data_IF_742239507916
#
_entry.id   IF_742239507916
#
_cell.length_a   1.000
_cell.length_b   1.000
_cell.length_c   1.000
_cell.angle_alpha   90.00
_cell.angle_beta   90.00
_cell.angle_gamma   90.00
#
_symmetry.space_group_name_H-M   'P 1'
#
loop_
_entity.id
_entity.type
_entity.pdbx_description
1 polymer ?
#
# COMPACT_ATOMS: atom_id res chain seq x y z
N UNK A 1 -1.75 -20.24 -7.02
CA UNK A 1 -2.93 -18.75 -6.27
C UNK A 1 -1.83 -17.97 -6.07
N UNK A 2 -2.30 -16.68 -6.88
CA UNK A 2 -1.22 -15.59 -6.01
C UNK A 2 -1.26 -15.35 -4.56
N UNK A 3 -0.11 -15.10 -4.02
CA UNK A 3 -0.14 -15.04 -2.46
C UNK A 3 0.20 -13.51 -1.79
N UNK A 4 0.16 -13.03 -3.02
CA UNK A 4 0.60 -11.30 -2.92
C UNK A 4 -0.21 -10.51 -2.58
N UNK A 5 0.22 -9.84 -1.64
CA UNK A 5 -0.46 -8.16 -1.39
C UNK A 5 0.07 -7.22 -0.99
N UNK A 6 -0.85 -5.98 -1.55
CA UNK A 6 -0.04 -4.74 -1.84
C UNK A 6 -0.74 -3.95 -0.57
N UNK A 7 -0.04 -3.24 -0.14
CA UNK A 7 0.01 -2.19 1.07
C UNK A 7 0.20 -0.86 0.89
N UNK A 8 -0.91 0.03 0.66
CA UNK A 8 -0.55 1.81 0.61
C UNK A 8 0.32 2.17 2.08
N UNK A 9 0.43 3.36 1.74
CA UNK A 9 0.70 3.95 3.03
C UNK A 9 -0.09 4.33 4.32
N UNK A 10 -1.73 3.72 3.77
CA UNK A 10 -2.66 4.45 4.76
C UNK A 10 -3.15 2.95 5.58
N UNK A 11 -3.05 2.27 4.90
CA UNK A 11 -2.78 0.69 5.54
C UNK A 11 -1.85 -0.05 6.31
N UNK A 12 -0.83 0.44 6.24
CA UNK A 12 0.77 0.23 6.93
C UNK A 12 0.42 1.65 7.80
N UNK A 13 0.20 2.26 7.72
CA UNK A 13 0.07 3.76 9.30
C UNK A 13 -0.86 2.75 10.18
N UNK A 14 -2.28 2.53 9.93
CA UNK A 14 -2.74 2.08 10.25
C UNK A 14 -1.94 0.42 11.58
N UNK A 15 -1.32 -0.36 10.71
CA UNK A 15 -0.52 -0.95 11.42
C UNK A 15 0.67 -0.63 12.23
N UNK A 16 0.74 0.53 12.04
CA UNK A 16 1.28 1.90 13.05
C UNK A 16 1.12 2.25 14.40
N UNK A 17 0.08 2.39 14.14
CA UNK A 17 -1.00 3.43 14.81
C UNK A 17 -2.00 2.43 15.87
N UNK A 18 -2.16 1.44 15.06
CA UNK A 18 -3.10 0.51 15.73
C UNK A 18 -4.60 1.06 16.10
N UNK A 19 -4.91 1.26 15.08
CA UNK A 19 -6.38 1.94 14.69
C UNK A 19 -7.69 0.90 14.52
N UNK A 20 -8.66 1.28 14.68
CA UNK A 20 -9.62 0.15 14.63
C UNK A 20 -9.58 -0.39 13.99
N UNK A 21 -9.59 -0.25 12.93
CA UNK A 21 -9.49 -1.50 11.51
C UNK A 21 -8.29 -1.98 11.92
N UNK A 22 -7.35 -1.94 12.78
CA UNK A 22 -6.09 -2.88 12.75
C UNK A 22 -6.12 -4.14 12.99
N UNK A 23 -6.85 -4.22 14.01
CA UNK A 23 -7.60 -6.19 14.27
C UNK A 23 -7.94 -6.94 13.11
N UNK A 24 -8.56 -6.08 12.18
CA UNK A 24 -9.45 -6.76 11.15
C UNK A 24 -8.11 -7.31 10.45
N UNK A 25 -7.46 -6.14 9.83
CA UNK A 25 -6.20 -5.82 9.04
C UNK A 25 -5.14 -7.24 9.35
N UNK A 26 -4.85 -7.36 10.64
CA UNK A 26 -3.64 -8.13 10.78
C UNK A 26 -4.61 -9.56 10.15
N UNK A 27 -5.97 -9.68 11.43
CA UNK A 27 -6.38 -10.80 10.82
C UNK A 27 -6.11 -11.25 9.31
N UNK A 28 -6.72 -10.07 8.42
CA UNK A 28 -7.01 -10.66 6.89
C UNK A 28 -5.32 -10.86 6.28
N UNK A 29 -3.96 -10.52 7.37
CA UNK A 29 -2.64 -10.57 6.89
C UNK A 29 -2.05 -11.91 7.88
N UNK A 30 -2.90 -12.40 7.82
CA UNK A 30 -2.58 -13.28 9.26
C UNK A 30 -1.72 -14.65 8.51
N UNK A 31 -1.94 -14.93 7.09
CA UNK A 31 -1.28 -15.92 6.29
C UNK A 31 -0.32 -15.68 6.01
N UNK A 32 0.06 -16.67 5.09
CA UNK A 32 1.65 -16.40 4.78
C UNK A 32 1.56 -16.04 3.28
N UNK A 33 1.08 -15.07 3.26
CA UNK A 33 1.27 -14.01 2.06
C UNK A 33 2.32 -13.09 1.91
N UNK A 34 3.27 -12.82 0.85
CA UNK A 34 3.89 -11.44 0.80
C UNK A 34 3.23 -10.83 0.85
N UNK A 35 3.56 -9.49 1.37
CA UNK A 35 3.30 -8.10 1.82
C UNK A 35 4.28 -7.40 1.15
N UNK A 36 3.93 -6.49 -0.30
CA UNK A 36 4.39 -5.48 -1.39
C UNK A 36 4.15 -4.12 -1.15
N UNK A 37 4.71 -3.16 -0.82
CA UNK A 37 4.72 -1.99 -1.22
C UNK A 37 5.42 -1.66 -2.19
N UNK A 38 5.18 0.00 -2.11
CA UNK A 38 6.55 0.32 -3.47
C UNK A 38 7.35 1.29 -2.18
N UNK A 39 8.44 1.54 -2.57
CA UNK A 39 9.71 1.90 -1.58
C UNK A 39 9.49 3.37 -1.06
N UNK A 40 8.67 4.31 -1.88
CA UNK A 40 7.64 5.30 -1.21
C UNK A 40 6.93 5.69 0.08
N UNK A 41 6.33 4.81 0.64
CA UNK A 41 5.79 4.11 1.32
C UNK A 41 6.83 4.20 2.87
N UNK A 42 8.42 3.90 2.78
CA UNK A 42 9.33 4.68 3.96
C UNK A 42 9.19 5.72 4.16
N UNK A 43 9.13 6.84 3.49
CA UNK A 43 9.02 8.10 3.40
C UNK A 43 7.67 8.29 3.77
N UNK A 44 6.48 8.27 3.79
CA UNK A 44 4.95 8.19 3.98
C UNK A 44 4.97 7.82 5.56
N UNK A 45 5.17 6.21 5.64
CA UNK A 45 5.05 5.64 6.96
C UNK A 45 5.88 6.71 7.90
N UNK A 46 7.03 6.60 7.52
CA UNK A 46 8.35 7.38 8.57
C UNK A 46 8.44 9.49 8.68
N UNK A 47 7.20 9.53 8.10
CA UNK A 47 6.75 10.92 8.40
C UNK A 47 5.44 10.81 9.22
N UNK A 48 4.59 9.83 8.92
CA UNK A 48 3.60 9.81 9.71
C UNK A 48 3.59 8.91 11.20
N UNK A 49 4.84 8.77 11.23
CA UNK A 49 5.22 7.68 12.77
C UNK A 49 5.92 8.67 13.51
N UNK A 50 6.70 9.55 13.05
CA UNK A 50 7.39 10.91 13.78
C UNK A 50 6.35 12.35 14.32
N UNK A 51 5.62 12.15 13.61
CA UNK A 51 4.55 13.27 13.93
C UNK A 51 3.97 12.34 15.53
N UNK A 52 3.72 11.27 15.71
CA UNK A 52 3.01 10.41 16.85
C UNK A 52 4.13 9.82 17.78
N UNK A 53 5.32 9.78 17.64
CA UNK A 53 6.55 9.41 18.33
C UNK A 53 6.27 7.82 17.89
N UNK A 54 5.85 7.28 16.95
CA UNK A 54 6.02 5.85 16.90
C UNK A 54 7.08 5.03 15.96
N UNK A 55 8.19 5.61 16.05
CA UNK A 55 9.41 5.82 14.87
C UNK A 55 9.59 4.12 15.03
N UNK A 56 10.02 3.58 16.21
CA UNK A 56 10.66 2.16 16.34
C UNK A 56 9.47 1.38 15.54
N UNK A 57 8.54 1.34 15.98
CA UNK A 57 7.08 0.26 15.76
C UNK A 57 6.70 0.79 14.19
N UNK A 58 6.85 2.09 13.37
CA UNK A 58 7.43 2.14 12.10
C UNK A 58 8.43 1.36 11.18
N UNK A 59 9.17 1.00 12.05
CA UNK A 59 10.65 0.36 11.44
C UNK A 59 10.57 -1.26 11.70
N UNK A 60 9.74 -1.59 12.62
CA UNK A 60 8.75 -2.84 12.91
C UNK A 60 7.93 -3.26 11.89
N UNK A 61 7.12 -2.83 11.51
CA UNK A 61 5.96 -2.75 10.21
C UNK A 61 6.53 -2.79 9.33
N UNK A 62 7.22 -1.83 8.78
CA UNK A 62 8.01 -1.96 7.69
C UNK A 62 9.58 -3.05 7.21
N UNK A 63 10.27 -3.47 8.20
CA UNK A 63 10.68 -4.70 8.27
C UNK A 63 9.64 -6.31 7.35
N UNK A 64 8.49 -5.98 7.51
CA UNK A 64 7.70 -6.75 7.54
C UNK A 64 7.46 -6.81 6.30
N UNK A 65 7.56 -5.82 5.56
CA UNK A 65 7.12 -5.70 3.53
C UNK A 65 8.43 -5.54 3.10
N UNK A 66 7.76 -6.31 1.77
CA UNK A 66 8.61 -6.28 0.57
C UNK A 66 8.97 -5.29 0.16
N UNK A 67 9.75 -4.25 -0.29
CA UNK A 67 9.47 -2.92 -0.64
C UNK A 67 10.21 -3.11 -2.15
N UNK A 68 9.37 -2.56 -3.33
CA UNK A 68 9.48 -2.52 -4.35
C UNK A 68 10.39 -1.08 -4.83
N UNK A 69 10.76 -1.04 -6.15
CA UNK A 69 12.14 0.21 -6.31
C UNK A 69 10.94 1.44 -6.87
N UNK A 70 10.95 2.37 -6.69
CA UNK A 70 10.45 3.26 -8.43
C UNK A 70 11.55 3.26 -9.43
N UNK A 71 11.22 2.25 -10.14
CA UNK A 71 11.95 2.07 -11.44
C UNK A 71 11.08 3.55 -11.87
N UNK A 72 12.28 4.07 -13.40
CA UNK A 72 11.68 4.56 -14.40
C UNK A 72 10.47 4.12 -15.08
N UNK A 73 10.28 3.12 -15.50
CA UNK A 73 9.20 2.43 -16.45
C UNK A 73 7.78 2.33 -15.02
N UNK A 74 7.97 2.02 -13.86
CA UNK A 74 6.98 2.64 -12.81
C UNK A 74 6.15 4.11 -12.61
N UNK A 75 7.21 4.73 -12.29
CA UNK A 75 7.59 6.12 -12.40
C UNK A 75 6.21 7.01 -13.89
N UNK A 76 7.17 6.65 -15.28
CA UNK A 76 6.42 6.82 -16.22
C UNK A 76 4.73 6.36 -16.54
N UNK A 77 4.85 4.85 -15.74
CA UNK A 77 3.16 4.21 -15.65
C UNK A 77 2.50 5.37 -14.42
N UNK A 78 2.75 5.44 -13.74
CA UNK A 78 2.29 6.75 -12.20
C UNK A 78 2.14 8.03 -12.88
N UNK A 79 2.37 8.28 -14.03
CA UNK A 79 2.30 9.51 -14.76
C UNK A 79 0.99 9.48 -15.80
N UNK A 80 0.77 8.51 -15.94
CA UNK A 80 -0.77 8.24 -17.29
C UNK A 80 -1.64 6.99 -16.22
N UNK A 81 -1.52 7.37 -14.96
CA UNK A 81 -2.64 6.46 -14.44
C UNK A 81 -3.92 7.24 -14.17
N UNK A 82 -5.23 7.06 -14.29
CA UNK A 82 -6.27 7.58 -14.09
C UNK A 82 -7.02 7.43 -12.78
N UNK A 83 -7.54 8.62 -12.19
CA UNK A 83 -7.80 9.66 -12.71
C UNK A 83 -6.62 10.64 -12.70
N UNK A 84 -6.85 11.50 -13.26
CA UNK A 84 -5.26 12.57 -13.70
C UNK A 84 -5.77 13.30 -12.17
N UNK A 85 -6.18 13.21 -11.80
CA UNK A 85 -6.59 13.94 -10.38
C UNK A 85 -6.17 12.91 -8.85
N UNK A 86 -5.48 11.92 -8.84
CA UNK A 86 -4.92 11.36 -8.60
C UNK A 86 -3.75 11.67 -7.63
N UNK A 87 -3.59 11.54 -6.43
CA UNK A 87 -1.71 12.27 -6.38
C UNK A 87 -1.09 11.98 -6.25
N UNK A 88 0.25 11.94 -6.85
CA UNK A 88 1.47 11.48 -6.91
C UNK A 88 2.15 10.38 -6.15
N UNK A 89 1.87 10.24 -4.77
CA UNK A 89 2.25 9.24 -4.09
C UNK A 89 1.45 7.88 -4.53
N UNK A 90 0.01 8.52 -4.56
CA UNK A 90 -1.10 7.56 -4.76
C UNK A 90 -0.87 7.03 -6.27
N UNK A 91 -0.97 7.74 -6.95
CA UNK A 91 -0.59 7.26 -8.35
C UNK A 91 0.70 6.55 -8.54
N UNK A 92 2.13 6.74 -7.74
CA UNK A 92 2.88 6.21 -7.90
C UNK A 92 2.47 4.38 -7.23
N UNK A 93 1.92 4.59 -6.11
CA UNK A 93 1.45 2.96 -5.23
C UNK A 93 0.29 2.43 -6.41
N UNK A 94 -0.76 2.98 -6.93
CA UNK A 94 -1.19 2.46 -8.10
C UNK A 94 -0.49 1.78 -8.96
N UNK A 95 0.18 2.69 -10.01
CA UNK A 95 1.00 1.95 -10.91
C UNK A 95 2.12 0.71 -10.49
N UNK A 96 2.98 0.80 -9.13
CA UNK A 96 3.29 -0.45 -8.55
C UNK A 96 2.81 -1.41 -8.49
N UNK A 97 1.83 -1.15 -7.75
CA UNK A 97 0.57 -2.40 -7.51
C UNK A 97 0.27 -3.05 -9.12
N UNK A 98 0.12 -2.29 -10.03
CA UNK A 98 -0.27 -2.46 -11.91
C UNK A 98 1.05 -3.15 -12.03
N UNK A 99 2.11 -3.25 -11.72
CA UNK A 99 3.16 -3.48 -12.40
C UNK A 99 2.88 -5.26 -12.08
N UNK A 100 2.81 -5.54 -10.80
CA UNK A 100 2.64 -7.13 -10.09
C UNK A 100 1.23 -8.17 -11.15
N UNK A 101 0.65 -7.03 -11.69
CA UNK A 101 -0.37 -8.25 -12.39
C UNK A 101 -0.98 -8.73 -12.23
N UNK A 102 -1.07 -10.54 -12.57
CA UNK A 102 -1.71 -12.06 -12.39
C UNK A 102 -0.92 -12.16 -10.79
N UNK A 103 0.25 -11.67 -9.76
CA UNK A 103 0.80 -12.00 -9.31
C UNK A 103 0.31 -11.31 -7.83
N UNK A 104 -0.27 -10.17 -8.27
CA UNK A 104 -1.09 -9.36 -6.65
C UNK A 104 -2.73 -10.36 -6.62
N UNK A 105 -3.11 -10.31 -5.58
CA UNK A 105 -4.05 -10.94 -5.36
C UNK A 105 -4.86 -10.18 -4.40
N UNK A 106 -4.79 -8.92 -4.31
CA UNK A 106 -5.17 -8.14 -3.38
C UNK A 106 -4.61 -6.10 -3.78
N UNK A 107 -5.40 -5.44 -3.17
CA UNK A 107 -4.79 -4.36 -2.88
C UNK A 107 -5.50 -3.36 -1.83
N UNK A 108 -4.47 -3.36 -0.93
CA UNK A 108 -5.12 -2.92 0.56
C UNK A 108 -4.71 -1.33 1.16
N UNK A 109 -5.80 -0.79 1.01
CA UNK A 109 -5.83 1.04 0.83
C UNK A 109 -6.99 1.20 2.17
N UNK A 110 -6.97 2.24 2.47
CA UNK A 110 -8.29 3.04 3.44
C UNK A 110 -8.43 4.10 3.14
N UNK A 111 -7.80 5.15 2.38
CA UNK A 111 -7.99 6.11 1.01
C UNK A 111 -9.13 5.64 0.23
N UNK A 112 -10.49 6.48 0.58
CA UNK A 112 -11.35 6.33 -0.78
C UNK A 112 -11.05 6.45 -2.21
N UNK A 113 -10.29 7.44 -2.65
CA UNK A 113 -10.02 7.98 -3.70
C UNK A 113 -9.15 7.13 -4.38
N UNK A 114 -8.00 6.19 -3.46
CA UNK A 114 -6.95 5.70 -4.25
C UNK A 114 -7.93 4.30 -4.33
N UNK A 115 -8.74 3.76 -3.29
CA UNK A 115 -9.56 2.64 -3.34
C UNK A 115 -10.51 2.82 -4.98
N UNK A 116 -11.07 3.81 -5.04
CA UNK A 116 -11.83 3.72 -6.28
C UNK A 116 -11.05 3.83 -7.84
N UNK A 117 -9.80 4.60 -7.42
CA UNK A 117 -8.72 4.43 -8.68
C UNK A 117 -8.38 3.31 -8.33
N UNK A 118 -8.04 2.45 -8.14
CA UNK A 118 -7.48 0.77 -8.10
C UNK A 118 -8.22 -0.30 -8.45
N UNK A 119 -9.71 0.05 -7.90
CA UNK A 119 -10.79 -0.63 -8.15
C UNK A 119 -11.24 -0.37 -10.10
N UNK A 120 -11.19 0.96 -10.14
CA UNK A 120 -11.54 1.45 -11.66
C UNK A 120 -10.36 0.75 -12.46
N UNK A 121 -8.82 0.38 -12.07
CA UNK A 121 -7.80 0.10 -12.95
C UNK A 121 -8.04 -1.30 -12.71
N UNK A 122 -9.16 -1.99 -12.41
CA UNK A 122 -9.54 -3.93 -12.33
C UNK A 122 -8.70 -4.08 -11.12
N UNK A 123 -8.04 -3.97 -10.18
CA UNK A 123 -7.72 -4.38 -8.85
C UNK A 123 -8.39 -4.78 -7.80
N UNK A 124 -8.36 -5.90 -7.45
CA UNK A 124 -9.08 -6.60 -6.30
C UNK A 124 -8.73 -5.20 -4.95
N UNK A 125 -9.79 -4.46 -4.58
CA UNK A 125 -9.21 -3.31 -3.37
C UNK A 125 -9.88 -4.37 -2.38
N UNK A 126 -9.22 -3.96 -1.20
CA UNK A 126 -9.65 -4.40 0.37
C UNK A 126 -8.88 -3.72 1.20
N UNK A 127 -10.07 -3.69 2.49
CA UNK A 127 -10.05 -2.59 3.05
C UNK A 127 -10.78 -3.28 4.74
N UNK A 128 -10.15 -4.16 5.38
CA UNK A 128 -11.02 -5.00 6.00
C UNK A 128 -11.43 -4.23 7.63
N UNK A 129 -12.39 -4.29 7.81
CA UNK A 129 -13.01 -3.42 9.39
C UNK A 129 -13.57 -4.26 9.99
#
# INVERSE_FOLDING_TARGET
MPQTVYLDASAVVKLVRQEAESAALETALAGDQERLSSLVVEVEVRRAARRFGLEERATDVLDRLTLLELEPEIASAAALVDPPGLRSLDAIHLATALSLGEELSAFVCYDERLAAAADRAGLAVLAPA
#
